data_IF_062422517008
#
_entry.id   IF_062422517008
#
_cell.length_a   1.000
_cell.length_b   1.000
_cell.length_c   1.000
_cell.angle_alpha   90.00
_cell.angle_beta   90.00
_cell.angle_gamma   90.00
#
_symmetry.space_group_name_H-M   'P 1'
#
loop_
_entity.id
_entity.type
_entity.pdbx_description
1 polymer ?
#
# COMPACT_ATOMS: atom_id res chain seq x y z
N UNK A 1 35.35 11.95 1.96
CA UNK A 1 35.51 11.52 0.50
C UNK A 1 36.55 12.26 0.08
N UNK A 2 37.09 13.39 0.54
CA UNK A 2 37.58 14.52 -0.13
C UNK A 2 39.03 14.09 -0.20
N UNK A 3 39.45 13.40 1.37
CA UNK A 3 40.38 13.63 2.25
C UNK A 3 41.46 12.15 1.60
N UNK A 4 40.86 11.52 0.36
CA UNK A 4 41.48 10.27 0.44
C UNK A 4 41.30 8.76 1.06
N UNK A 5 41.23 9.05 2.36
CA UNK A 5 40.73 8.23 2.99
C UNK A 5 40.11 6.86 2.89
N UNK A 6 39.07 6.56 1.74
CA UNK A 6 38.16 5.66 1.19
C UNK A 6 38.72 4.79 0.13
N UNK A 7 39.18 4.12 -0.24
CA UNK A 7 40.17 3.30 -1.79
C UNK A 7 38.46 3.56 -2.55
N UNK A 8 39.15 3.76 -4.05
CA UNK A 8 38.66 4.13 -5.34
C UNK A 8 37.25 3.11 -5.24
N UNK A 9 37.50 2.01 -5.30
CA UNK A 9 37.49 0.51 -5.23
C UNK A 9 35.48 0.81 -4.26
N UNK A 10 35.90 1.18 -3.38
CA UNK A 10 34.86 1.19 -2.49
C UNK A 10 33.87 2.52 -2.41
N UNK A 11 34.38 3.51 -3.05
CA UNK A 11 33.90 4.93 -3.67
C UNK A 11 32.32 5.02 -3.59
N UNK A 12 31.77 4.01 -4.97
CA UNK A 12 30.63 3.59 -5.44
C UNK A 12 29.97 2.96 -4.67
N UNK A 13 30.20 1.83 -3.38
CA UNK A 13 29.98 1.23 -2.49
C UNK A 13 28.95 2.42 -1.41
N UNK A 14 29.94 3.29 -1.27
CA UNK A 14 29.64 4.18 -0.13
C UNK A 14 28.38 5.25 -0.84
N UNK A 15 28.41 5.99 -1.86
CA UNK A 15 28.08 6.90 -2.64
C UNK A 15 26.21 6.13 -3.00
N UNK A 16 26.37 4.91 -3.22
CA UNK A 16 25.03 4.08 -3.33
C UNK A 16 24.38 4.26 -2.20
N UNK A 17 25.06 3.86 -0.88
CA UNK A 17 24.52 3.24 0.34
C UNK A 17 24.05 5.06 1.02
N UNK A 18 25.01 6.27 0.52
CA UNK A 18 24.42 7.65 1.07
C UNK A 18 23.08 7.64 0.11
N UNK A 19 23.26 7.67 -1.05
CA UNK A 19 21.91 7.83 -1.87
C UNK A 19 20.56 6.85 -1.59
N UNK A 20 20.54 5.42 -1.01
CA UNK A 20 19.92 5.13 -0.70
C UNK A 20 19.11 5.85 0.38
N UNK A 21 20.17 5.81 1.94
CA UNK A 21 19.39 6.45 2.94
C UNK A 21 19.00 7.83 2.78
N UNK A 22 19.33 8.64 1.99
CA UNK A 22 19.02 9.80 1.19
C UNK A 22 17.42 9.43 1.05
N UNK A 23 17.20 8.81 0.23
CA UNK A 23 16.17 8.82 -0.36
C UNK A 23 14.83 7.68 0.20
N UNK A 24 15.49 7.08 1.48
CA UNK A 24 14.71 6.76 2.61
C UNK A 24 14.05 7.59 3.49
N UNK A 25 15.05 8.90 3.93
CA UNK A 25 15.03 9.74 4.84
C UNK A 25 14.09 10.75 4.13
N UNK A 26 14.11 11.10 2.65
CA UNK A 26 12.99 11.81 2.03
C UNK A 26 11.64 11.22 1.98
N UNK A 27 11.27 10.08 1.51
CA UNK A 27 9.85 8.93 1.34
C UNK A 27 9.51 9.28 3.64
N UNK A 28 10.71 8.86 4.59
CA UNK A 28 9.73 9.16 5.47
C UNK A 28 9.26 10.56 6.09
N UNK A 29 9.91 11.68 5.95
CA UNK A 29 9.96 12.99 5.68
C UNK A 29 8.47 13.21 5.81
N UNK A 30 8.32 12.95 3.97
CA UNK A 30 7.35 13.24 3.34
C UNK A 30 5.84 12.27 3.79
N UNK A 31 6.23 11.16 4.46
CA UNK A 31 5.32 9.82 5.14
C UNK A 31 4.83 10.81 6.11
N UNK A 32 5.76 11.56 7.13
CA UNK A 32 5.21 12.02 8.20
C UNK A 32 4.37 13.38 8.28
N UNK A 33 4.78 14.35 7.29
CA UNK A 33 4.48 14.96 7.01
C UNK A 33 2.93 15.00 6.66
N UNK A 34 2.59 13.84 6.02
CA UNK A 34 1.28 13.97 5.40
C UNK A 34 0.39 12.96 6.75
N UNK A 35 0.81 12.18 7.53
CA UNK A 35 0.53 11.64 8.54
C UNK A 35 -0.26 13.22 9.52
N UNK A 36 0.51 13.71 9.80
CA UNK A 36 0.19 15.36 10.39
C UNK A 36 -0.52 15.52 10.04
N UNK A 37 -1.11 15.92 8.77
CA UNK A 37 -2.40 16.68 8.33
C UNK A 37 -3.37 15.80 8.48
N UNK A 38 -3.41 14.56 8.77
CA UNK A 38 -4.74 13.89 9.40
C UNK A 38 -4.68 14.04 10.50
N UNK A 39 -4.06 14.29 11.44
CA UNK A 39 -4.00 14.35 13.01
C UNK A 39 -5.05 15.93 13.22
N UNK A 40 -4.67 16.86 12.74
CA UNK A 40 -5.03 18.33 13.18
C UNK A 40 -6.13 18.29 12.34
N UNK A 41 -7.05 19.11 13.28
CA UNK A 41 -8.87 19.63 12.45
C UNK A 41 -8.45 19.69 11.45
N UNK A 42 -9.37 18.49 10.47
CA UNK A 42 -10.27 18.61 9.06
C UNK A 42 -9.21 18.55 8.10
N UNK A 43 -8.77 17.18 7.95
CA UNK A 43 -8.29 17.05 6.72
C UNK A 43 -9.15 17.16 5.64
N UNK A 44 -9.09 18.43 4.52
CA UNK A 44 -10.25 18.38 3.59
C UNK A 44 -9.58 17.59 2.31
N UNK A 45 -10.36 16.38 2.18
CA UNK A 45 -10.51 15.37 1.28
C UNK A 45 -11.54 16.34 -0.06
N UNK A 46 -10.92 16.13 -1.32
CA UNK A 46 -11.34 16.64 -2.51
C UNK A 46 -12.27 15.20 -3.09
N UNK A 47 -13.25 15.04 -2.13
CA UNK A 47 -14.32 13.96 -2.25
C UNK A 47 -14.90 14.17 -4.21
N UNK A 48 -14.48 13.57 -5.18
CA UNK A 48 -15.17 13.26 -6.61
C UNK A 48 -15.92 11.85 -6.81
N UNK A 49 -16.80 12.21 -7.55
CA UNK A 49 -17.00 10.78 -8.02
C UNK A 49 -16.04 10.13 -9.63
N UNK A 50 -15.93 8.77 -9.19
CA UNK A 50 -14.36 8.55 -10.30
C UNK A 50 -15.20 6.93 -10.65
N UNK A 51 -14.74 5.96 -11.53
CA UNK A 51 -14.51 4.64 -11.70
C UNK A 51 -13.55 4.14 -11.07
N UNK A 52 -13.54 3.30 -9.90
CA UNK A 52 -12.81 2.79 -9.16
C UNK A 52 -12.12 1.56 -9.84
N UNK A 53 -12.98 1.17 -10.78
CA UNK A 53 -12.34 -0.33 -11.57
C UNK A 53 -11.10 0.52 -12.67
N UNK A 54 -11.22 1.63 -13.07
CA UNK A 54 -10.00 2.20 -13.60
C UNK A 54 -9.34 2.52 -13.12
N UNK A 55 -9.17 3.15 -12.14
CA UNK A 55 -8.00 3.20 -11.01
C UNK A 55 -7.24 2.11 -10.54
N UNK A 56 -7.99 1.18 -10.10
CA UNK A 56 -7.19 -0.44 -10.01
C UNK A 56 -6.74 -0.89 -10.97
N UNK A 57 -7.20 -0.57 -12.22
CA UNK A 57 -6.15 -1.28 -13.28
C UNK A 57 -5.09 -0.39 -13.70
N UNK A 58 -5.44 0.42 -13.30
CA UNK A 58 -4.00 1.58 -13.79
C UNK A 58 -3.14 1.46 -12.43
N UNK A 59 -3.34 1.54 -11.45
CA UNK A 59 -2.63 1.23 -10.36
C UNK A 59 -1.55 0.06 -10.32
N UNK A 60 -2.27 -1.21 -10.68
CA UNK A 60 -1.56 -2.32 -10.99
C UNK A 60 -0.52 -2.45 -12.53
N UNK A 61 -0.97 -1.26 -13.63
CA UNK A 61 -0.21 -1.50 -14.46
C UNK A 61 1.62 -0.71 -13.75
N UNK A 62 1.41 -0.46 -12.77
CA UNK A 62 2.81 0.67 -12.30
C UNK A 62 3.84 -0.72 -11.45
N UNK A 63 3.20 -1.44 -11.25
CA UNK A 63 3.72 -2.77 -11.19
C UNK A 63 4.10 -3.94 -11.91
N UNK A 64 3.28 -3.96 -12.88
CA UNK A 64 3.30 -5.24 -14.10
C UNK A 64 5.06 -5.43 -14.31
N UNK A 65 6.06 -4.62 -14.29
CA UNK A 65 7.45 -4.73 -14.51
C UNK A 65 7.92 -5.53 -13.67
N UNK A 66 7.71 -4.71 -12.22
CA UNK A 66 8.54 -5.71 -11.20
C UNK A 66 7.73 -6.86 -10.85
N UNK A 67 6.38 -7.40 -11.32
CA UNK A 67 6.00 -8.66 -10.82
C UNK A 67 6.87 -9.73 -11.75
N UNK A 68 7.62 -9.48 -13.05
CA UNK A 68 8.46 -10.19 -13.77
C UNK A 68 9.37 -10.94 -13.20
N UNK A 69 9.72 -9.87 -12.34
CA UNK A 69 11.47 -10.53 -11.08
C UNK A 69 10.89 -11.24 -10.66
N UNK A 70 9.58 -11.21 -10.03
CA UNK A 70 8.84 -12.33 -8.88
C UNK A 70 8.16 -13.44 -9.47
N UNK A 71 8.03 -13.29 -10.40
CA UNK A 71 6.91 -14.32 -11.50
C UNK A 71 5.84 -14.35 -10.55
N UNK A 72 5.29 -12.66 -10.08
CA UNK A 72 4.21 -12.93 -9.95
C UNK A 72 2.91 -12.20 -10.69
N UNK A 73 1.74 -12.86 -10.61
CA UNK A 73 1.08 -12.30 -11.26
C UNK A 73 -0.65 -11.46 -10.71
N UNK A 74 -0.99 -10.77 -11.00
CA UNK A 74 -2.76 -10.12 -10.36
C UNK A 74 -3.97 -11.12 -10.95
N UNK A 75 -4.69 -11.34 -10.11
CA UNK A 75 -6.12 -12.06 -10.68
C UNK A 75 -6.97 -10.67 -10.41
N UNK A 76 -7.88 -10.17 -11.36
CA UNK A 76 -8.74 -9.05 -10.94
C UNK A 76 -10.14 -9.81 -11.08
N UNK A 77 -11.24 -9.23 -10.02
CA UNK A 77 -12.51 -10.14 -9.56
C UNK A 77 -13.02 -8.87 -9.43
N UNK A 78 -13.63 -7.80 -10.52
CA UNK A 78 -14.17 -6.95 -10.63
C UNK A 78 -15.68 -6.73 -10.65
N UNK A 79 -16.22 -5.53 -10.13
CA UNK A 79 -17.97 -6.09 -10.54
C UNK A 79 -18.35 -4.88 -11.44
N UNK A 80 -18.77 -5.65 -12.38
CA UNK A 80 -19.16 -4.91 -13.72
C UNK A 80 -17.95 -4.19 -14.31
N UNK A 81 -18.29 -3.33 -15.18
CA UNK A 81 -17.36 -3.02 -16.41
C UNK A 81 -16.66 -1.59 -15.65
N UNK A 82 -17.40 -1.27 -15.25
CA UNK A 82 -17.52 0.62 -14.59
C UNK A 82 -18.36 0.69 -12.84
N UNK A 83 -17.05 1.04 -11.95
CA UNK A 83 -17.61 0.55 -10.51
C UNK A 83 -17.86 2.25 -10.09
N UNK A 84 -18.66 3.20 -9.81
CA UNK A 84 -18.57 4.51 -9.50
C UNK A 84 -17.96 4.71 -7.54
N UNK A 85 -17.32 5.33 -7.53
CA UNK A 85 -17.69 5.39 -5.67
C UNK A 85 -17.11 6.85 -5.63
N UNK A 86 -17.42 7.44 -4.37
CA UNK A 86 -17.60 8.90 -4.00
C UNK A 86 -16.60 8.73 -3.03
N UNK A 87 -15.23 9.29 -3.63
CA UNK A 87 -13.57 9.36 -2.07
C UNK A 87 -13.19 10.64 -3.15
N UNK A 88 -11.81 10.89 -2.18
CA UNK A 88 -10.27 11.43 -3.29
C UNK A 88 -9.64 10.76 -3.85
N UNK A 89 -9.79 10.69 -4.92
CA UNK A 89 -9.40 9.84 -5.91
C UNK A 89 -7.96 9.61 -5.78
N UNK A 90 -7.13 10.64 -5.38
CA UNK A 90 -5.99 10.80 -5.04
C UNK A 90 -5.22 9.80 -4.20
N UNK A 91 -6.32 10.25 -2.93
CA UNK A 91 -6.12 9.55 -1.45
C UNK A 91 -6.41 7.88 -1.83
N UNK A 92 -7.38 7.68 -2.61
CA UNK A 92 -7.60 5.91 -2.73
C UNK A 92 -6.52 5.27 -3.72
N UNK A 93 -5.91 5.96 -4.41
CA UNK A 93 -5.14 5.37 -5.21
C UNK A 93 -3.64 5.19 -4.81
N UNK A 94 -3.60 6.04 -3.69
CA UNK A 94 -2.09 6.24 -2.55
C UNK A 94 -2.67 4.86 -1.83
N UNK A 95 -4.05 4.41 -1.26
CA UNK A 95 -4.62 3.00 -0.65
C UNK A 95 -3.65 2.04 -1.23
N UNK A 96 -4.28 2.02 -2.97
CA UNK A 96 -4.48 0.98 -3.17
C UNK A 96 -3.27 0.70 -3.80
N UNK A 97 -1.99 1.87 -3.72
CA UNK A 97 -0.91 1.82 -4.15
C UNK A 97 0.55 1.25 -2.97
N UNK A 98 -0.07 1.67 -1.64
CA UNK A 98 0.48 0.72 0.01
C UNK A 98 -0.22 -0.36 -0.26
N UNK A 99 -0.98 -0.82 -0.70
CA UNK A 99 -1.93 -1.98 -0.33
C UNK A 99 -1.16 -3.32 -1.24
N UNK A 100 -1.05 -3.01 -2.45
CA UNK A 100 -0.57 -3.63 -3.79
C UNK A 100 1.13 -3.74 -3.63
N UNK A 101 1.76 -2.47 -2.80
CA UNK A 101 2.87 -2.16 -1.96
C UNK A 101 3.55 -3.55 -1.32
N UNK A 102 2.55 -3.67 -0.68
CA UNK A 102 2.57 -4.67 0.18
C UNK A 102 2.71 -6.37 0.06
N UNK A 103 1.56 -6.35 -0.63
CA UNK A 103 1.21 -7.59 -1.12
C UNK A 103 2.71 -7.79 -2.34
N UNK A 104 3.08 -7.24 -3.11
CA UNK A 104 4.38 -7.76 -4.06
C UNK A 104 5.21 -7.75 -2.69
N UNK A 105 5.92 -6.88 -1.71
CA UNK A 105 6.33 -7.57 -0.94
C UNK A 105 6.64 -8.80 -0.41
N UNK A 106 5.52 -9.17 0.13
CA UNK A 106 5.58 -10.09 1.04
C UNK A 106 5.10 -11.78 0.46
N UNK A 107 4.25 -11.14 -0.87
CA UNK A 107 4.43 -12.63 -1.92
C UNK A 107 5.42 -13.61 -1.54
N UNK A 108 5.11 -14.90 -1.70
CA UNK A 108 6.21 -15.55 -1.85
C UNK A 108 6.34 -15.73 -3.56
N UNK A 109 7.09 -16.23 -4.08
CA UNK A 109 7.60 -16.01 -5.56
C UNK A 109 6.34 -17.38 -6.33
N UNK A 110 6.38 -16.93 -8.01
CA UNK A 110 5.22 -17.86 -8.14
C UNK A 110 4.13 -18.05 -7.87
N UNK A 111 3.65 -16.51 -7.43
CA UNK A 111 1.94 -16.47 -6.45
C UNK A 111 1.44 -15.32 -7.32
N UNK A 112 0.05 -15.35 -6.81
CA UNK A 112 -0.71 -14.21 -7.55
C UNK A 112 -1.49 -13.81 -6.36
N UNK A 113 -1.44 -12.14 -6.66
CA UNK A 113 -2.32 -11.21 -5.72
C UNK A 113 -3.23 -10.79 -6.52
N UNK A 114 -4.84 -11.38 -5.71
CA UNK A 114 -6.09 -11.48 -5.97
C UNK A 114 -6.63 -9.91 -5.40
N UNK A 115 -7.11 -9.13 -6.49
CA UNK A 115 -7.76 -7.78 -5.61
C UNK A 115 -9.34 -8.06 -6.62
N UNK A 116 -10.02 -8.01 -5.50
CA UNK A 116 -11.71 -8.12 -5.97
C UNK A 116 -12.43 -7.01 -5.19
N UNK A 117 -13.47 -6.89 -5.97
CA UNK A 117 -14.64 -5.76 -5.89
C UNK A 117 -15.88 -6.23 -5.95
N UNK A 118 -16.69 -5.62 -4.57
CA UNK A 118 -17.60 -6.18 -4.38
C UNK A 118 -18.66 -5.08 -3.97
N UNK A 119 -20.03 -4.61 -4.16
CA UNK A 119 -20.78 -3.95 -4.30
C UNK A 119 -22.24 -4.22 -3.36
N UNK A 120 -22.30 -4.26 -1.76
CA UNK A 120 -23.21 -4.18 -0.92
C UNK A 120 -23.81 -3.43 0.00
N UNK A 121 -25.08 -3.72 -0.34
CA UNK A 121 -25.71 -2.30 0.64
C UNK A 121 -25.57 -0.57 0.29
N UNK A 122 -25.19 -0.62 -0.92
CA UNK A 122 -24.45 1.28 -1.57
C UNK A 122 -23.26 0.73 -1.05
N UNK A 123 -22.45 0.51 0.00
CA UNK A 123 -20.82 0.36 -0.32
C UNK A 123 -20.67 -0.84 -0.76
N UNK A 124 -19.20 -0.06 -1.36
CA UNK A 124 -17.90 -0.79 -2.34
C UNK A 124 -16.98 -1.49 -1.29
N UNK A 125 -17.02 -2.92 -1.56
CA UNK A 125 -15.26 -3.55 -0.79
C UNK A 125 -14.64 -3.88 -1.41
N UNK A 126 -13.70 -3.35 -1.51
CA UNK A 126 -11.95 -3.47 -1.75
C UNK A 126 -11.18 -4.11 -1.34
N UNK A 127 -11.07 -5.95 -1.62
CA UNK A 127 -10.09 -6.91 -1.39
C UNK A 127 -8.92 -6.84 -1.68
N UNK A 128 -7.85 -6.72 -1.10
CA UNK A 128 -5.88 -6.97 -1.69
C UNK A 128 -5.93 -8.63 -1.11
N UNK A 129 -5.90 -9.38 -1.99
CA UNK A 129 -5.27 -10.47 -0.92
C UNK A 129 -3.90 -10.81 -1.44
N UNK A 130 -3.03 -11.52 -0.36
CA UNK A 130 -1.69 -12.25 -0.70
C UNK A 130 -1.24 -13.40 -1.02
N UNK A 131 -0.49 -13.94 -1.21
CA UNK A 131 -0.63 -15.60 -0.61
C UNK A 131 1.46 -15.42 -0.32
N UNK A 132 1.56 -14.55 0.84
CA UNK A 132 2.67 -14.39 1.12
C UNK A 132 3.04 -14.64 2.72
N UNK A 133 4.23 -14.24 3.61
CA UNK A 133 4.39 -14.51 4.79
C UNK A 133 3.11 -14.77 5.93
N UNK A 134 2.20 -13.98 5.18
CA UNK A 134 0.97 -13.72 6.92
C UNK A 134 1.73 -12.48 7.65
N UNK A 135 0.56 -12.67 8.83
CA UNK A 135 1.26 -11.54 9.68
C UNK A 135 0.62 -12.77 11.05
N UNK A 136 1.89 -12.50 12.24
CA UNK A 136 1.43 -12.94 13.15
C UNK A 136 0.15 -12.39 13.97
N UNK A 137 -0.67 -13.58 14.88
CA UNK A 137 -2.02 -13.04 15.77
C UNK A 137 -1.11 -11.85 16.52
N UNK A 138 -0.12 -11.91 16.78
CA UNK A 138 0.33 -10.49 18.01
C UNK A 138 0.74 -9.40 17.72
N UNK A 139 1.07 -9.28 16.32
CA UNK A 139 1.11 -8.33 14.98
C UNK A 139 -0.24 -7.67 14.73
N UNK A 140 -1.81 -8.47 13.97
CA UNK A 140 -2.25 -7.79 13.30
C UNK A 140 -2.94 -6.83 13.93
N UNK A 141 -3.05 -6.37 15.45
CA UNK A 141 -3.52 -5.11 16.29
C UNK A 141 -1.99 -3.92 15.69
N UNK A 142 -1.05 -4.09 15.50
CA UNK A 142 0.32 -3.72 15.77
C UNK A 142 0.50 -3.01 14.48
N UNK A 143 0.12 -3.83 12.95
CA UNK A 143 0.24 -3.42 12.38
C UNK A 143 0.10 -1.73 11.25
N UNK A 144 -0.89 -1.64 12.63
CA UNK A 144 -1.50 0.08 12.14
C UNK A 144 -0.67 1.34 12.69
N UNK A 145 0.09 0.37 13.83
CA UNK A 145 1.33 1.53 13.98
C UNK A 145 2.52 2.63 13.71
N UNK A 146 2.44 3.57 14.09
CA UNK A 146 3.87 4.01 13.21
C UNK A 146 5.00 3.15 13.47
N UNK A 147 5.69 3.41 11.85
CA UNK A 147 7.17 2.90 11.99
C UNK A 147 7.05 1.08 12.68
N UNK A 148 6.11 0.62 13.03
CA UNK A 148 5.83 -1.06 13.20
C UNK A 148 6.13 -1.75 12.02
N UNK A 149 7.12 -2.94 12.17
CA UNK A 149 7.13 -4.01 11.44
C UNK A 149 7.02 -5.31 12.43
N UNK A 150 7.02 -6.46 11.73
CA UNK A 150 7.34 -7.66 12.18
C UNK A 150 8.76 -8.25 11.83
N UNK A 151 9.24 -8.79 12.94
CA UNK A 151 10.69 -9.34 12.47
C UNK A 151 10.61 -10.08 11.03
N UNK A 152 9.84 -10.74 11.09
CA UNK A 152 9.49 -11.49 9.40
C UNK A 152 9.68 -10.30 8.18
N UNK A 153 9.13 -9.37 8.29
CA UNK A 153 9.01 -7.79 7.73
C UNK A 153 10.09 -7.25 7.24
N UNK A 154 10.95 -7.46 8.63
CA UNK A 154 12.12 -6.51 8.82
C UNK A 154 13.45 -7.26 7.93
N UNK A 155 13.33 -8.90 7.96
CA UNK A 155 14.09 -9.47 7.15
C UNK A 155 14.03 -9.33 5.48
N UNK A 156 12.66 -8.98 4.83
CA UNK A 156 12.34 -9.04 3.48
C UNK A 156 12.15 -7.61 3.28
N UNK A 157 11.83 -6.46 3.87
CA UNK A 157 11.47 -4.91 3.43
C UNK A 157 12.58 -4.61 4.36
N UNK A 158 13.86 -4.37 3.69
CA UNK A 158 15.09 -3.36 4.59
C UNK A 158 14.57 -1.54 4.15
N UNK A 159 14.09 -1.67 3.27
CA UNK A 159 13.59 -0.29 2.56
C UNK A 159 12.62 0.30 3.05
N UNK A 160 11.32 -0.20 3.80
CA UNK A 160 9.86 -0.01 4.20
C UNK A 160 10.41 1.01 5.57
N UNK A 161 9.35 1.64 5.54
CA UNK A 161 9.13 3.00 6.71
C UNK A 161 8.50 2.47 7.46
N UNK A 162 7.92 1.31 7.55
CA UNK A 162 6.62 0.86 8.59
C UNK A 162 5.58 2.12 8.88
N UNK A 163 5.63 3.13 7.53
CA UNK A 163 4.30 4.03 7.46
C UNK A 163 3.45 3.67 6.62
N UNK A 164 3.63 3.07 5.71
CA UNK A 164 2.38 2.51 4.67
C UNK A 164 0.85 2.38 5.20
N UNK A 165 1.01 1.16 5.80
CA UNK A 165 -0.39 1.19 6.70
C UNK A 165 -1.20 1.66 7.54
N UNK A 166 -0.20 3.00 8.46
CA UNK A 166 -0.87 3.65 8.69
C UNK A 166 -1.25 5.14 8.16
N UNK A 167 -1.13 4.98 7.13
CA UNK A 167 -1.35 6.26 6.13
C UNK A 167 -2.34 5.36 5.87
N UNK A 168 -2.87 4.18 5.49
CA UNK A 168 -3.63 3.79 4.53
C UNK A 168 -5.26 3.88 5.24
N UNK A 169 -5.07 3.30 6.69
CA UNK A 169 -5.74 3.70 8.30
C UNK A 169 -6.44 4.84 8.23
N UNK A 170 -5.37 6.10 7.71
CA UNK A 170 -5.73 7.35 8.33
C UNK A 170 -6.62 7.92 7.08
N UNK A 171 -6.40 7.74 6.06
CA UNK A 171 -6.83 7.85 4.82
C UNK A 171 -7.90 7.91 4.68
N UNK A 172 -8.53 5.97 4.79
CA UNK A 172 -9.76 5.09 5.25
C UNK A 172 -10.66 6.03 6.43
N UNK A 173 -10.36 6.06 7.32
CA UNK A 173 -10.83 6.46 8.67
C UNK A 173 -11.08 7.75 7.90
N UNK A 174 -10.09 9.43 7.34
CA UNK A 174 -10.49 10.39 7.19
C UNK A 174 -11.80 10.47 5.60
N UNK A 175 -12.14 9.27 5.24
CA UNK A 175 -13.09 9.24 4.33
C UNK A 175 -14.35 8.67 5.04
N UNK A 176 -14.39 8.54 6.51
CA UNK A 176 -15.66 7.85 7.60
C UNK A 176 -15.91 6.08 7.27
N UNK A 177 -14.89 5.42 6.62
CA UNK A 177 -15.38 4.19 6.21
C UNK A 177 -14.09 3.09 6.83
N UNK A 178 -14.17 1.74 6.81
CA UNK A 178 -13.48 0.78 7.41
C UNK A 178 -12.49 0.55 6.84
N UNK A 179 -11.03 -0.05 7.24
CA UNK A 179 -10.27 -0.64 6.97
C UNK A 179 -10.40 -2.33 8.05
N UNK A 180 -10.03 -3.47 7.45
CA UNK A 180 -9.90 -4.60 8.24
C UNK A 180 -8.71 -5.41 7.54
N UNK A 181 -8.47 -6.10 8.29
CA UNK A 181 -7.09 -7.35 8.10
C UNK A 181 -7.84 -8.67 8.21
N UNK A 182 -7.19 -9.79 6.94
CA UNK A 182 -7.40 -11.20 7.33
C UNK A 182 -6.26 -11.94 7.25
N UNK A 183 -5.56 -12.67 8.02
CA UNK A 183 -4.30 -12.89 7.89
C UNK A 183 -4.69 -14.46 8.75
N UNK A 184 -2.90 -14.75 8.42
CA UNK A 184 -2.66 -16.05 8.87
C UNK A 184 -1.45 -16.38 8.19
N UNK A 185 -0.53 -16.40 9.50
CA UNK A 185 1.05 -16.35 9.19
C UNK A 185 1.43 -17.70 8.32
N UNK A 186 1.96 -17.80 7.29
CA UNK A 186 2.85 -18.48 6.50
C UNK A 186 1.95 -19.02 5.26
N UNK A 187 0.48 -18.37 5.53
CA UNK A 187 -0.60 -18.70 4.18
C UNK A 187 -0.47 -17.44 3.50
N UNK A 188 -0.96 -15.69 3.87
CA UNK A 188 -0.62 -14.94 3.13
C UNK A 188 -1.69 -13.95 3.62
N UNK A 189 -2.33 -12.75 3.37
CA UNK A 189 -2.97 -11.53 4.14
C UNK A 189 -3.89 -11.06 3.19
N UNK A 190 -5.06 -10.71 3.91
CA UNK A 190 -6.06 -10.29 3.07
C UNK A 190 -6.47 -8.39 3.77
N UNK A 191 -6.34 -7.65 2.99
CA UNK A 191 -6.91 -6.13 3.32
C UNK A 191 -8.25 -5.85 3.04
N UNK A 192 -9.48 -5.53 3.43
CA UNK A 192 -10.23 -5.23 3.16
C UNK A 192 -10.68 -3.65 3.62
N UNK A 193 -11.17 -3.02 2.29
CA UNK A 193 -11.90 -1.87 2.91
C UNK A 193 -13.13 -1.34 2.06
N UNK A 194 -13.93 -0.39 2.60
CA UNK A 194 -14.89 0.43 2.21
C UNK A 194 -15.05 1.50 1.40
N UNK A 195 -15.89 1.93 0.36
CA UNK A 195 -15.48 3.40 -0.14
C UNK A 195 -17.56 3.51 -0.40
N UNK A 196 -17.90 4.55 -0.55
CA UNK A 196 -19.32 4.48 -0.65
C UNK A 196 -19.67 4.25 -1.99
N UNK A 197 -20.54 3.92 -2.11
CA UNK A 197 -20.66 3.74 -3.73
C UNK A 197 -21.64 4.83 -4.54
N UNK A 198 -21.03 5.41 -5.43
CA UNK A 198 -22.10 6.39 -6.29
C UNK A 198 -22.51 5.63 -7.66
N UNK A 199 -23.56 6.42 -8.00
CA UNK A 199 -24.20 6.41 -9.26
C UNK A 199 -23.36 7.28 -10.36
N UNK A 200 -23.31 6.88 -11.87
CA UNK A 200 -22.45 7.98 -12.35
C UNK A 200 -23.50 9.05 -13.25
N UNK A 201 -23.18 10.23 -12.15
CA UNK A 201 -24.30 11.20 -12.85
C UNK A 201 -23.23 11.60 -14.13
N UNK A 202 -24.14 11.28 -15.10
CA UNK A 202 -23.61 11.81 -16.63
C UNK A 202 -25.16 12.45 -16.82
#
# INVERSE_FOLDING_TARGET
MADGTIPPELQEKYLNVIIFEAERLEKLTQSLLELNKYGSKGTYLNLTVFDLNQLIKRTILMFEGRCKEKCLSFDLILTGDELYVKADSAKIDQVMHNLIDNAFKFSNADSVITIETTLRNGKVFVSVKDRGIGIPKDSIGRIWERFYKTDASRGKDKKGTGLGLAIVKEIIHAHHENINVISTEGVGTEFIFTLPYAENEN
#
